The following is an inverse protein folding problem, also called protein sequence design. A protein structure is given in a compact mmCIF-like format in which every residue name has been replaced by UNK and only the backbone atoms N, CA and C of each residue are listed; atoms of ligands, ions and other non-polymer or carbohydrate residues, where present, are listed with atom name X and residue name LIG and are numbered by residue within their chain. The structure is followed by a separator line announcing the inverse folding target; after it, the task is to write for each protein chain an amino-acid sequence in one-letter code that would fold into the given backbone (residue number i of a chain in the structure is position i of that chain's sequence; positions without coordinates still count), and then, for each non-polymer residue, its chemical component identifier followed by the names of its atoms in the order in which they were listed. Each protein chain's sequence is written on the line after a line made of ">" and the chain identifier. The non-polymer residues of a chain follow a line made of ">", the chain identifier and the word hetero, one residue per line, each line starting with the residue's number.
data_IF_069141113105
#
_entry.id   IF_069141113105
#
_cell.length_a   1.000
_cell.length_b   1.000
_cell.length_c   1.000
_cell.angle_alpha   90.00
_cell.angle_beta   90.00
_cell.angle_gamma   90.00
#
_symmetry.space_group_name_H-M   'P 1'
#
loop_
_entity.id
_entity.type
_entity.pdbx_description
1 polymer ?
#
# COMPACT_ATOMS: atom_id res chain seq x y z
N UNK A 1 9.49 -59.04 18.00
CA UNK A 1 8.42 -58.33 19.21
C UNK A 1 8.04 -56.86 18.70
N UNK A 2 6.91 -57.17 17.81
CA UNK A 2 5.01 -57.03 18.59
C UNK A 2 5.23 -55.63 19.06
N UNK A 3 3.95 -54.99 17.92
CA UNK A 3 2.88 -53.77 18.20
C UNK A 3 2.35 -53.59 19.71
N UNK A 4 2.01 -52.79 19.43
CA UNK A 4 0.62 -51.92 19.11
C UNK A 4 0.26 -50.49 20.22
N UNK A 5 -0.18 -49.37 19.19
CA UNK A 5 -1.41 -48.99 20.25
C UNK A 5 -0.82 -47.83 21.24
N UNK A 6 -1.46 -46.37 20.63
CA UNK A 6 -2.70 -45.91 20.24
C UNK A 6 -3.31 -45.33 21.25
N UNK A 7 -3.95 -44.40 21.64
CA UNK A 7 -5.01 -43.13 22.31
C UNK A 7 -4.43 -41.53 22.21
N UNK A 8 -5.04 -40.85 21.64
CA UNK A 8 -6.46 -40.42 21.86
C UNK A 8 -6.40 -39.40 22.39
N UNK A 9 -6.34 -37.60 22.38
CA UNK A 9 -5.91 -36.62 22.97
C UNK A 9 -7.29 -35.81 23.54
N UNK A 10 -8.03 -36.79 24.70
CA UNK A 10 -9.58 -36.08 24.96
C UNK A 10 -9.50 -34.19 25.69
N UNK A 11 -10.36 -33.49 25.34
CA UNK A 11 -10.61 -31.96 25.67
C UNK A 11 -10.92 -32.37 27.49
N UNK A 12 -9.99 -31.43 28.33
CA UNK A 12 -10.07 -31.08 29.40
C UNK A 12 -9.99 -29.31 29.83
N UNK A 13 -11.33 -29.55 30.31
CA UNK A 13 -11.74 -27.86 30.70
C UNK A 13 -11.07 -27.60 32.38
N UNK A 14 -10.88 -26.28 32.46
CA UNK A 14 -10.19 -26.01 34.08
C UNK A 14 -10.32 -24.18 33.66
N UNK A 15 -11.27 -23.72 34.34
CA UNK A 15 -11.70 -23.44 35.65
C UNK A 15 -11.00 -21.97 36.21
N UNK A 16 -11.95 -21.08 36.32
CA UNK A 16 -11.52 -19.66 36.55
C UNK A 16 -11.44 -19.80 38.39
N UNK A 17 -10.62 -19.00 38.49
CA UNK A 17 -10.19 -18.53 40.27
C UNK A 17 -11.16 -17.33 40.60
N UNK A 18 -12.03 -17.22 41.33
CA UNK A 18 -12.79 -16.39 42.53
C UNK A 18 -11.54 -15.88 43.39
N UNK A 19 -11.57 -14.19 42.96
CA UNK A 19 -10.57 -14.29 44.36
C UNK A 19 -10.84 -14.07 45.90
N UNK A 20 -10.09 -14.02 46.24
CA UNK A 20 -10.22 -14.09 48.28
C UNK A 20 -9.26 -13.25 48.92
N UNK A 21 -9.53 -11.97 49.24
CA UNK A 21 -9.37 -11.47 50.88
C UNK A 21 -8.24 -10.20 50.66
N UNK A 22 -8.43 -9.15 50.79
CA UNK A 22 -8.53 -7.59 51.42
C UNK A 22 -7.40 -7.36 52.59
N UNK A 23 -6.31 -7.18 52.07
CA UNK A 23 -5.58 -5.97 53.91
C UNK A 23 -4.75 -5.33 53.12
N UNK A 24 -4.25 -4.34 54.06
CA UNK A 24 -4.59 -3.21 53.51
C UNK A 24 -2.94 -2.10 52.94
N UNK A 25 -3.50 -1.41 52.21
CA UNK A 25 -2.97 -0.08 52.15
C UNK A 25 -1.12 0.04 52.15
N UNK A 26 -0.76 0.05 51.26
CA UNK A 26 0.66 0.95 51.28
C UNK A 26 0.70 1.83 50.40
N UNK A 27 1.05 3.39 50.68
CA UNK A 27 1.15 4.61 49.81
C UNK A 27 1.64 4.33 48.75
N UNK A 28 0.86 4.40 47.65
CA UNK A 28 1.08 4.65 46.25
C UNK A 28 1.47 6.07 45.91
N UNK A 29 3.06 6.14 45.85
CA UNK A 29 3.41 7.62 44.82
C UNK A 29 2.58 7.53 43.62
N UNK A 30 1.75 8.72 43.26
CA UNK A 30 1.36 9.21 42.09
C UNK A 30 2.01 8.66 41.21
N UNK A 31 2.11 7.69 40.43
CA UNK A 31 2.47 7.72 38.51
C UNK A 31 1.29 7.94 37.97
N UNK A 32 1.93 9.51 37.36
CA UNK A 32 1.12 9.81 36.49
C UNK A 32 0.30 9.11 35.75
N UNK A 33 -1.13 8.28 35.37
CA UNK A 33 -1.13 7.44 34.57
C UNK A 33 -1.49 8.44 33.01
N UNK A 34 -0.92 7.56 31.97
CA UNK A 34 -0.62 8.68 30.73
C UNK A 34 -1.82 9.00 30.06
N UNK A 35 -2.19 9.76 29.94
CA UNK A 35 -3.54 10.70 29.48
C UNK A 35 -3.87 10.05 28.17
N UNK A 36 -5.04 9.71 28.02
CA UNK A 36 -5.76 8.98 27.05
C UNK A 36 -5.64 9.37 25.74
N UNK A 37 -4.83 10.29 25.53
CA UNK A 37 -4.76 11.60 24.26
C UNK A 37 -3.45 10.97 23.60
N UNK A 38 -1.82 10.95 24.55
CA UNK A 38 -0.82 10.35 23.75
C UNK A 38 -1.01 9.99 22.88
N UNK A 39 -1.25 8.57 22.74
CA UNK A 39 -1.74 7.97 21.19
C UNK A 39 -2.23 8.08 20.14
N UNK A 40 -2.95 8.56 20.43
CA UNK A 40 -4.13 9.52 19.48
C UNK A 40 -3.27 10.88 18.76
N UNK A 41 -2.41 11.54 19.65
CA UNK A 41 -2.27 12.80 18.79
C UNK A 41 -0.49 12.17 18.36
N UNK A 42 -0.01 11.01 18.81
CA UNK A 42 0.98 10.75 17.75
C UNK A 42 0.93 9.89 16.63
N UNK A 43 -0.39 9.49 16.66
CA UNK A 43 -0.74 9.11 15.28
C UNK A 43 -1.50 10.10 14.22
N UNK A 44 -1.79 11.07 14.75
CA UNK A 44 -2.24 12.33 14.08
C UNK A 44 -0.90 13.11 13.29
N UNK A 45 -0.22 13.77 14.30
CA UNK A 45 1.07 13.62 13.83
C UNK A 45 1.75 12.94 12.81
N UNK A 46 1.88 12.02 13.01
CA UNK A 46 2.63 10.52 12.14
C UNK A 46 1.94 10.72 10.47
N UNK A 47 0.40 10.49 10.29
CA UNK A 47 -0.18 10.79 9.48
C UNK A 47 -0.16 12.13 8.95
N UNK A 48 0.01 13.15 9.34
CA UNK A 48 0.07 14.45 8.61
C UNK A 48 1.79 14.45 7.76
N UNK A 49 2.41 14.20 8.86
CA UNK A 49 3.87 13.78 7.99
C UNK A 49 4.03 13.17 6.90
N UNK A 50 3.51 11.67 7.17
CA UNK A 50 3.27 10.55 5.49
C UNK A 50 2.34 11.30 4.67
N UNK A 51 1.73 12.25 4.97
CA UNK A 51 0.85 12.73 3.93
C UNK A 51 1.73 14.33 3.06
N UNK A 52 2.92 14.85 3.99
CA UNK A 52 3.39 15.65 3.61
C UNK A 52 3.76 15.47 2.11
N UNK A 53 3.52 17.15 1.11
CA UNK A 53 4.03 17.59 0.18
C UNK A 53 4.74 18.68 0.03
N UNK A 54 5.22 19.11 -1.25
CA UNK A 54 6.22 20.37 -1.25
C UNK A 54 7.96 19.96 -0.83
N UNK A 55 8.13 21.07 -0.98
CA UNK A 55 10.04 20.87 -0.64
C UNK A 55 10.47 19.96 0.64
N UNK A 56 11.36 19.38 0.69
CA UNK A 56 11.94 19.05 1.84
C UNK A 56 12.76 20.41 2.25
N UNK A 57 12.57 20.25 4.20
CA UNK A 57 13.73 21.47 4.60
C UNK A 57 15.18 19.93 4.50
N UNK A 58 15.78 20.79 3.73
CA UNK A 58 17.54 20.26 3.70
C UNK A 58 17.98 20.29 4.59
N UNK A 59 18.50 21.65 5.29
CA UNK A 59 18.84 21.19 6.43
C UNK A 59 18.53 20.66 7.33
N UNK A 60 17.62 20.37 8.04
CA UNK A 60 16.30 19.49 8.84
C UNK A 60 17.10 18.31 8.88
N UNK A 61 17.00 18.14 7.64
CA UNK A 61 17.25 16.42 6.90
C UNK A 61 18.78 16.26 6.91
N UNK A 62 19.58 17.05 6.19
CA UNK A 62 20.28 16.57 7.07
C UNK A 62 21.39 16.74 8.06
N UNK A 63 20.96 17.39 8.60
CA UNK A 63 21.11 17.27 10.72
C UNK A 63 20.28 15.97 11.31
N UNK A 64 19.13 15.25 10.65
CA UNK A 64 18.38 14.28 11.05
C UNK A 64 19.92 13.38 10.54
N UNK A 65 20.27 13.19 9.74
CA UNK A 65 20.88 12.06 8.46
C UNK A 65 22.21 11.98 10.04
N UNK A 66 22.60 12.91 9.97
CA UNK A 66 23.88 13.22 10.86
C UNK A 66 23.84 12.51 12.15
N UNK A 67 22.57 12.92 12.86
CA UNK A 67 22.31 12.77 14.30
C UNK A 67 22.14 11.35 14.15
N UNK A 68 21.33 10.52 13.07
CA UNK A 68 21.01 9.28 12.98
C UNK A 68 22.42 8.23 12.95
N UNK A 69 23.36 8.81 12.39
CA UNK A 69 24.64 8.47 12.05
C UNK A 69 25.50 8.13 13.87
N UNK A 70 25.17 9.11 14.26
CA UNK A 70 25.84 9.38 15.98
C UNK A 70 25.19 9.04 16.67
N UNK A 71 24.01 8.69 16.94
CA UNK A 71 22.92 7.76 17.78
C UNK A 71 23.47 6.24 17.61
N UNK A 72 23.63 5.89 16.14
CA UNK A 72 23.96 4.66 15.92
C UNK A 72 25.89 4.26 16.15
N UNK A 73 26.39 5.24 16.78
CA UNK A 73 27.81 5.04 16.70
C UNK A 73 28.93 5.17 15.68
N UNK A 74 28.08 5.70 14.54
CA UNK A 74 28.52 6.05 13.20
C UNK A 74 29.63 6.68 13.07
N UNK A 75 30.71 7.14 12.33
CA UNK A 75 30.65 8.64 11.89
C UNK A 75 30.08 8.91 10.75
N UNK A 76 29.43 10.51 10.98
CA UNK A 76 28.98 10.92 9.81
C UNK A 76 29.41 11.12 8.42
N UNK A 77 28.40 10.95 7.90
CA UNK A 77 28.66 10.52 6.40
C UNK A 77 29.50 11.71 5.73
N UNK A 78 30.38 12.11 4.74
CA UNK A 78 31.16 12.61 4.02
C UNK A 78 30.33 13.28 3.10
N UNK A 79 29.61 13.10 2.47
CA UNK A 79 28.77 14.23 1.74
C UNK A 79 27.48 13.26 2.12
N UNK A 80 26.17 14.20 1.75
CA UNK A 80 24.98 14.17 1.56
C UNK A 80 24.38 14.72 0.07
N UNK A 81 24.07 13.74 -0.36
CA UNK A 81 23.64 13.99 -1.70
C UNK A 81 21.86 14.46 -1.99
N UNK A 82 21.88 14.98 -3.00
CA UNK A 82 20.11 15.69 -3.28
C UNK A 82 19.59 14.86 -4.30
N UNK A 83 17.97 13.94 -4.20
CA UNK A 83 17.32 13.10 -5.68
C UNK A 83 16.30 13.49 -5.11
N UNK A 84 15.98 14.26 -6.53
CA UNK A 84 14.81 14.59 -6.55
C UNK A 84 13.72 13.82 -6.44
N UNK A 85 13.68 12.40 -6.38
CA UNK A 85 12.63 11.44 -6.29
C UNK A 85 13.23 10.06 -5.99
N UNK A 86 12.56 9.05 -5.39
CA UNK A 86 12.96 7.77 -5.78
C UNK A 86 13.59 7.05 -6.28
N UNK A 87 13.06 7.38 -7.69
CA UNK A 87 13.55 7.13 -8.88
C UNK A 87 14.99 7.65 -8.97
N UNK A 88 15.28 8.77 -9.11
CA UNK A 88 16.31 9.26 -9.05
C UNK A 88 17.27 8.77 -8.09
N UNK A 89 16.79 8.75 -6.98
CA UNK A 89 17.48 8.65 -5.61
C UNK A 89 18.08 6.86 -5.86
N UNK A 90 17.59 5.98 -6.32
CA UNK A 90 17.54 4.68 -6.25
C UNK A 90 18.76 4.63 -7.49
N UNK A 91 18.87 5.59 -8.83
CA UNK A 91 19.51 5.42 -9.93
C UNK A 91 21.15 5.61 -9.00
N UNK A 92 21.12 6.90 -8.46
CA UNK A 92 22.25 6.89 -7.97
C UNK A 92 22.82 6.50 -6.90
N UNK A 93 22.47 5.63 -6.58
CA UNK A 93 22.30 4.64 -5.57
C UNK A 93 23.07 3.69 -6.32
N UNK A 94 22.56 2.85 -7.19
CA UNK A 94 22.86 2.05 -7.93
C UNK A 94 24.06 2.32 -8.13
N UNK A 95 24.73 3.80 -8.84
CA UNK A 95 25.64 4.30 -9.95
C UNK A 95 26.51 3.86 -8.34
N UNK A 96 26.69 4.48 -7.56
CA UNK A 96 27.44 5.07 -6.74
C UNK A 96 28.28 3.91 -5.65
N UNK A 97 27.00 2.64 -5.65
CA UNK A 97 27.49 0.98 -5.23
C UNK A 97 28.33 0.44 -6.27
N UNK A 98 27.74 0.45 -7.91
CA UNK A 98 28.51 0.12 -8.31
C UNK A 98 29.82 0.23 -8.96
N UNK A 99 30.65 1.64 -8.40
CA UNK A 99 31.32 2.41 -8.26
C UNK A 99 32.11 2.40 -7.30
N UNK A 100 31.75 1.49 -6.06
CA UNK A 100 32.03 1.41 -4.57
C UNK A 100 32.52 2.59 -4.29
N UNK A 101 31.79 3.57 -4.35
CA UNK A 101 32.08 4.98 -4.01
C UNK A 101 31.65 5.19 -2.90
N UNK A 102 30.15 4.71 -2.39
CA UNK A 102 29.30 4.69 -1.12
C UNK A 102 29.61 4.44 -0.69
N UNK A 103 30.67 3.58 -0.20
CA UNK A 103 30.78 2.57 0.55
C UNK A 103 29.39 1.49 1.30
N UNK A 104 29.62 0.32 2.50
CA UNK A 104 28.72 -0.35 2.18
C UNK A 104 27.33 0.63 2.90
N UNK A 105 26.40 -0.07 3.03
CA UNK A 105 25.35 -0.12 3.18
C UNK A 105 25.43 -0.09 5.22
N UNK A 106 24.69 0.92 5.69
CA UNK A 106 24.84 1.06 7.03
C UNK A 106 23.28 1.06 7.39
N UNK A 107 22.33 0.58 6.68
CA UNK A 107 21.07 0.63 6.67
C UNK A 107 20.25 -0.22 8.27
N UNK A 108 21.33 -1.20 8.72
CA UNK A 108 21.07 -2.22 9.78
C UNK A 108 21.11 -1.60 10.56
N UNK A 109 22.24 -0.80 10.89
CA UNK A 109 22.93 -0.25 12.10
C UNK A 109 22.07 1.12 12.25
N UNK A 110 21.26 1.97 11.60
CA UNK A 110 21.02 2.95 11.16
C UNK A 110 19.44 2.99 11.41
N UNK A 111 19.26 2.19 10.92
CA UNK A 111 17.30 1.69 11.46
C UNK A 111 17.30 0.58 12.05
N UNK A 112 17.19 -0.72 11.44
CA UNK A 112 16.90 -2.10 12.00
C UNK A 112 17.25 -2.10 13.08
N UNK A 113 18.73 -2.29 13.75
CA UNK A 113 18.90 -2.47 15.23
C UNK A 113 18.55 -1.56 16.27
N UNK A 114 18.02 -0.08 16.02
CA UNK A 114 17.52 0.41 16.78
C UNK A 114 16.03 0.44 17.26
N UNK A 115 15.24 0.11 15.71
CA UNK A 115 13.95 -0.05 15.84
C UNK A 115 13.80 -1.61 16.50
N UNK A 116 14.69 -2.61 16.51
CA UNK A 116 14.76 -3.82 16.99
C UNK A 116 14.71 -3.97 18.68
N UNK A 117 15.61 -2.70 18.98
CA UNK A 117 15.84 -2.48 20.32
C UNK A 117 15.07 -1.49 21.16
N UNK A 118 13.80 -0.27 20.19
CA UNK A 118 12.76 0.34 20.87
C UNK A 118 11.68 -0.90 21.03
N UNK A 119 11.89 -1.75 20.04
CA UNK A 119 10.31 -2.53 19.84
C UNK A 119 10.57 -3.84 21.36
N UNK A 120 11.97 -4.22 21.35
CA UNK A 120 12.11 -5.22 22.48
C UNK A 120 12.27 -4.69 23.80
N UNK A 121 12.47 -3.31 24.29
CA UNK A 121 11.98 -2.90 25.30
C UNK A 121 10.87 -2.55 25.47
N UNK A 122 9.82 -2.11 24.59
CA UNK A 122 8.50 -1.68 25.14
C UNK A 122 7.74 -3.38 24.88
N UNK A 123 8.37 -4.39 24.13
CA UNK A 123 7.68 -5.84 24.18
C UNK A 123 8.04 -6.15 25.87
N UNK A 124 9.02 -5.78 26.44
CA UNK A 124 9.72 -6.53 27.36
C UNK A 124 9.03 -5.53 28.69
N UNK A 125 8.60 -4.25 28.58
CA UNK A 125 7.77 -3.45 29.45
C UNK A 125 6.23 -4.30 29.70
N UNK A 126 5.67 -3.77 27.97
CA UNK A 126 4.30 -4.25 28.40
C UNK A 126 3.79 -6.12 27.71
N UNK A 127 4.81 -6.73 27.68
CA UNK A 127 4.07 -7.79 27.89
C UNK A 127 3.78 -8.33 25.93
N UNK A 128 3.43 -9.23 25.70
CA UNK A 128 2.87 -9.30 24.29
C UNK A 128 1.71 -9.08 23.68
N UNK A 129 0.92 -9.10 25.25
CA UNK A 129 -0.36 -8.59 24.89
C UNK A 129 -0.54 -7.18 24.89
N UNK A 130 0.21 -6.14 25.73
CA UNK A 130 0.37 -5.27 25.70
C UNK A 130 0.88 -4.41 24.38
N UNK A 131 1.95 -5.03 23.88
CA UNK A 131 2.59 -4.57 22.57
C UNK A 131 1.09 -5.01 21.88
N UNK A 132 0.54 -5.70 21.32
CA UNK A 132 -0.43 -5.99 20.33
C UNK A 132 -1.23 -4.83 20.34
N UNK A 133 -2.08 -4.46 21.69
CA UNK A 133 -2.73 -3.42 21.60
C UNK A 133 -2.31 -1.72 21.35
N UNK A 134 -1.22 -1.74 22.25
CA UNK A 134 -0.40 -0.49 21.70
C UNK A 134 0.08 -0.37 20.56
N UNK A 135 0.22 -1.55 19.11
CA UNK A 135 0.16 -1.13 18.03
C UNK A 135 -1.12 -1.24 17.44
N UNK A 136 -1.94 -1.70 17.36
CA UNK A 136 -3.49 -1.84 17.00
C UNK A 136 -3.93 -0.52 17.66
N UNK A 137 -3.49 0.57 18.81
CA UNK A 137 -4.03 2.01 18.53
C UNK A 137 -2.94 2.75 17.64
N UNK A 138 -1.90 2.34 17.63
CA UNK A 138 -0.62 3.35 16.92
C UNK A 138 -0.24 2.85 15.51
N UNK A 139 0.43 2.43 15.54
CA UNK A 139 1.53 1.82 14.14
C UNK A 139 0.64 1.37 13.35
N UNK A 140 -0.47 0.24 13.57
CA UNK A 140 -1.43 -0.31 12.87
C UNK A 140 -2.67 0.20 12.17
N UNK A 141 -3.12 1.36 12.90
CA UNK A 141 -3.68 2.41 12.19
C UNK A 141 -2.97 3.17 10.94
N UNK A 142 -1.64 2.91 10.75
CA UNK A 142 -1.08 3.69 9.55
C UNK A 142 -0.64 2.41 8.23
N UNK A 143 -0.25 1.76 9.25
CA UNK A 143 0.47 0.24 8.47
C UNK A 143 0.09 -0.24 6.62
N UNK A 144 -1.02 -0.11 6.86
CA UNK A 144 -1.49 -0.96 5.46
C UNK A 144 -1.59 0.32 4.23
N UNK A 145 -1.77 1.46 4.49
CA UNK A 145 -1.79 2.39 3.89
C UNK A 145 -0.47 2.40 3.58
N UNK A 146 0.70 2.77 4.30
CA UNK A 146 2.02 2.60 4.33
C UNK A 146 2.56 1.89 3.60
N UNK A 147 2.40 0.45 3.49
CA UNK A 147 2.69 -0.86 2.77
C UNK A 147 2.35 -0.53 1.59
N UNK A 148 0.92 -0.19 1.19
CA UNK A 148 0.45 -0.17 -0.45
C UNK A 148 1.04 0.77 -0.75
N UNK A 149 1.40 2.58 -0.36
CA UNK A 149 1.98 3.20 -0.81
C UNK A 149 3.24 3.16 -1.32
N UNK A 150 4.17 2.63 -0.35
CA UNK A 150 5.99 2.24 -0.51
C UNK A 150 5.83 1.02 -1.61
N UNK A 151 5.14 -0.10 -1.65
CA UNK A 151 5.38 -0.42 -2.85
C UNK A 151 4.58 -0.45 -4.41
N UNK A 152 3.78 0.51 -4.38
CA UNK A 152 3.26 1.49 -5.45
C UNK A 152 4.56 2.08 -5.88
N UNK A 153 5.15 3.10 -4.89
CA UNK A 153 6.30 3.61 -5.18
C UNK A 153 7.46 2.48 -5.75
N UNK A 154 8.07 1.44 -4.80
CA UNK A 154 8.70 0.44 -5.42
C UNK A 154 8.68 0.13 -7.19
N UNK A 155 7.27 -0.33 -7.02
CA UNK A 155 7.19 -0.83 -8.52
C UNK A 155 7.90 0.09 -9.55
N UNK A 156 7.20 1.26 -9.13
CA UNK A 156 7.11 2.72 -10.29
C UNK A 156 8.71 3.01 -10.94
N UNK A 157 9.46 2.76 -9.37
CA UNK A 157 10.83 2.81 -9.49
C UNK A 157 11.60 2.22 -10.57
N UNK A 158 11.17 0.72 -10.01
CA UNK A 158 11.50 -0.90 -11.04
C UNK A 158 10.95 -1.13 -12.40
N UNK A 159 10.07 -0.43 -12.89
CA UNK A 159 9.37 -0.39 -14.22
C UNK A 159 10.13 0.87 -14.96
N UNK A 160 10.31 2.20 -14.39
CA UNK A 160 11.20 3.54 -15.05
C UNK A 160 12.38 3.01 -15.63
N UNK A 161 12.82 2.21 -14.28
CA UNK A 161 14.72 1.36 -14.26
C UNK A 161 14.62 0.85 -15.92
N UNK A 162 13.86 0.10 -16.40
CA UNK A 162 13.97 -0.46 -17.27
C UNK A 162 14.28 -0.14 -18.76
N UNK A 163 15.71 0.15 -19.14
CA UNK A 163 16.62 -0.14 -19.90
C UNK A 163 17.44 -1.32 -20.60
N UNK A 164 17.67 -2.22 -19.79
CA UNK A 164 18.90 -3.08 -19.91
C UNK A 164 18.55 -3.98 -18.71
N UNK A 165 18.80 -5.26 -18.78
CA UNK A 165 18.18 -6.31 -17.77
C UNK A 165 18.88 -6.36 -16.43
N UNK A 166 20.69 -5.66 -16.59
CA UNK A 166 21.47 -5.22 -15.17
C UNK A 166 21.27 -4.17 -14.34
N UNK A 167 20.68 -3.12 -15.11
CA UNK A 167 19.93 -2.08 -14.47
C UNK A 167 19.33 -2.00 -13.53
N UNK A 168 17.57 -2.88 -14.16
CA UNK A 168 16.82 -3.08 -13.47
C UNK A 168 16.96 -3.65 -11.65
N UNK A 169 17.86 -4.44 -11.98
CA UNK A 169 18.25 -5.69 -10.60
C UNK A 169 19.17 -5.07 -9.79
N UNK A 170 20.10 -3.73 -10.28
CA UNK A 170 20.39 -2.95 -9.32
C UNK A 170 19.81 -1.60 -9.18
N UNK A 171 18.82 -1.17 -9.35
CA UNK A 171 17.92 -0.80 -8.48
C UNK A 171 16.99 -1.20 -7.68
N UNK A 172 17.01 -2.63 -7.94
CA UNK A 172 16.00 -3.77 -6.70
C UNK A 172 16.87 -4.37 -5.44
N UNK A 173 18.29 -4.08 -5.75
CA UNK A 173 19.13 -4.40 -4.93
C UNK A 173 18.81 -2.75 -4.05
N UNK A 174 19.68 -2.13 -4.33
CA UNK A 174 19.76 -0.57 -3.99
C UNK A 174 18.13 -0.45 -3.09
N UNK A 175 16.95 -0.17 -3.47
CA UNK A 175 15.84 -0.21 -3.05
C UNK A 175 15.77 -0.97 -1.72
N UNK A 176 16.32 -2.07 -1.24
CA UNK A 176 16.55 -3.04 0.17
C UNK A 176 17.09 -1.79 1.13
N UNK A 177 18.18 -0.96 0.74
CA UNK A 177 19.04 -0.32 1.55
C UNK A 177 18.51 0.85 1.84
N UNK A 178 17.41 1.30 1.75
CA UNK A 178 16.16 2.60 1.26
C UNK A 178 15.60 2.66 3.05
N UNK A 179 15.61 3.37 3.33
CA UNK A 179 15.12 3.99 5.14
C UNK A 179 13.98 4.81 4.06
N UNK A 180 12.57 4.84 4.14
CA UNK A 180 11.45 5.12 3.86
C UNK A 180 10.77 6.71 4.23
N UNK A 181 12.05 7.02 5.04
CA UNK A 181 11.57 8.39 5.83
C UNK A 181 10.59 8.77 5.97
N UNK A 182 9.25 9.45 5.47
CA UNK A 182 7.95 10.01 5.94
C UNK A 182 7.24 8.67 5.80
N UNK A 183 7.55 7.79 5.38
CA UNK A 183 6.34 6.59 5.09
C UNK A 183 6.83 5.84 6.17
N UNK A 184 7.92 5.89 6.95
CA UNK A 184 8.07 5.06 8.17
C UNK A 184 7.26 5.16 9.36
N UNK A 185 5.97 5.98 8.82
CA UNK A 185 5.47 7.33 9.68
C UNK A 185 4.78 5.93 11.09
N UNK A 186 4.40 4.70 10.43
CA UNK A 186 3.73 3.80 11.19
C UNK A 186 4.52 3.26 12.47
N UNK A 187 5.87 3.13 12.35
CA UNK A 187 6.52 2.86 13.60
C UNK A 187 6.99 3.49 14.10
N UNK A 188 7.15 5.14 13.63
CA UNK A 188 7.47 6.71 14.38
C UNK A 188 6.33 6.51 14.91
N UNK A 189 5.10 6.40 14.65
CA UNK A 189 3.60 6.55 15.50
C UNK A 189 4.17 5.59 16.47
N UNK A 190 4.14 4.63 16.40
CA UNK A 190 4.47 3.43 17.43
C UNK A 190 5.17 3.81 18.53
N UNK A 191 6.57 4.22 18.39
CA UNK A 191 7.74 4.52 19.30
C UNK A 191 7.58 5.91 19.62
N UNK A 192 6.86 7.17 19.44
CA UNK A 192 5.66 8.49 19.88
C UNK A 192 5.93 8.43 21.73
N UNK A 193 6.97 8.98 21.97
CA UNK A 193 6.95 9.09 23.47
C UNK A 193 7.16 8.21 24.31
N UNK A 194 7.72 6.82 23.88
CA UNK A 194 8.13 5.77 24.42
C UNK A 194 10.07 5.53 25.32
N UNK A 195 10.02 4.67 25.58
CA UNK A 195 11.01 4.93 26.27
C UNK A 195 12.13 4.61 25.63
N UNK A 196 13.15 5.09 25.16
CA UNK A 196 14.15 4.51 24.40
C UNK A 196 14.11 4.91 22.62
N UNK A 197 12.79 5.50 22.47
CA UNK A 197 12.15 6.62 21.42
C UNK A 197 14.05 6.87 20.91
N UNK A 198 14.35 7.99 22.15
CA UNK A 198 15.61 8.97 21.11
C UNK A 198 16.19 8.45 20.69
N UNK A 199 16.83 6.88 20.26
CA UNK A 199 17.76 6.50 19.57
C UNK A 199 17.63 6.68 17.94
N UNK A 200 15.97 6.90 17.96
CA UNK A 200 15.29 7.24 16.55
C UNK A 200 15.24 8.28 15.94
N UNK A 201 15.54 9.66 17.24
CA UNK A 201 15.60 10.70 17.02
C UNK A 201 16.20 11.58 15.25
N UNK A 202 17.09 10.74 15.25
CA UNK A 202 17.82 10.93 13.60
C UNK A 202 16.74 10.71 12.68
N UNK A 203 16.30 9.49 12.78
CA UNK A 203 15.42 9.05 11.64
C UNK A 203 13.93 9.83 11.43
N UNK A 204 13.02 9.99 12.75
CA UNK A 204 12.00 11.04 12.40
C UNK A 204 12.39 12.13 12.42
N UNK A 205 13.88 13.08 12.50
CA UNK A 205 14.12 14.01 11.95
C UNK A 205 14.15 14.37 10.43
N UNK A 206 14.69 13.70 10.12
CA UNK A 206 14.40 13.15 8.53
C UNK A 206 13.01 12.44 7.95
N UNK A 207 11.84 12.17 8.42
CA UNK A 207 10.96 11.82 8.43
C UNK A 207 10.15 13.09 8.35
N UNK A 208 10.44 13.73 9.09
CA UNK A 208 9.64 15.33 9.56
C UNK A 208 10.24 16.01 8.52
N UNK A 209 11.38 15.73 7.50
CA UNK A 209 12.06 16.99 6.77
C UNK A 209 12.17 16.70 5.48
N UNK A 210 12.06 15.22 5.05
CA UNK A 210 12.19 14.89 4.07
C UNK A 210 12.10 13.96 3.25
N UNK A 211 11.78 12.86 2.02
CA UNK A 211 11.57 11.61 1.41
C UNK A 211 11.91 10.66 1.70
N UNK A 212 12.31 9.38 1.15
CA UNK A 212 13.69 8.42 1.29
C UNK A 212 14.66 8.85 1.23
N UNK A 213 15.59 7.55 1.85
CA UNK A 213 17.18 7.97 1.75
C UNK A 213 17.74 7.04 1.72
N UNK A 214 19.29 6.80 1.70
CA UNK A 214 19.80 5.88 1.79
C UNK A 214 21.19 5.73 2.44
N UNK A 215 21.23 5.49 3.53
CA UNK A 215 22.57 5.25 4.65
C UNK A 215 23.42 4.36 3.89
N UNK A 216 24.65 5.14 3.43
CA UNK A 216 25.90 4.30 3.24
C UNK A 216 27.27 5.25 4.09
N UNK A 217 28.01 4.34 4.34
CA UNK A 217 29.33 4.62 5.40
C UNK A 217 30.23 6.02 4.87
N UNK A 218 29.88 6.41 3.44
CA UNK A 218 30.55 7.78 3.64
C UNK A 218 29.59 8.27 2.82
N UNK A 219 28.62 7.86 2.20
CA UNK A 219 27.49 8.80 1.39
C UNK A 219 26.26 8.73 1.82
N UNK A 220 25.07 9.15 2.04
CA UNK A 220 23.84 9.41 2.65
C UNK A 220 23.40 9.93 0.74
N UNK A 221 22.09 10.04 0.60
CA UNK A 221 21.82 9.66 -0.65
C UNK A 221 19.87 10.33 0.07
N UNK A 222 19.88 11.78 -0.10
CA UNK A 222 18.65 11.84 0.60
C UNK A 222 17.23 12.43 -0.88
N UNK A 223 15.94 12.13 -0.85
CA UNK A 223 14.88 12.41 -1.50
C UNK A 223 14.11 13.54 -1.01
N UNK A 224 13.63 14.49 -2.19
CA UNK A 224 12.70 15.76 -2.03
C UNK A 224 11.56 14.92 -1.91
N UNK A 225 10.48 15.66 -0.74
CA UNK A 225 9.14 14.75 -0.85
C UNK A 225 8.30 14.85 -2.18
N UNK A 226 6.91 13.81 -2.56
CA UNK A 226 6.19 14.17 -3.85
C UNK A 226 5.89 15.60 -3.64
N UNK A 227 5.93 15.95 -4.66
CA UNK A 227 4.92 17.55 -4.96
C UNK A 227 3.20 17.51 -4.54
N UNK A 228 2.80 16.23 -5.06
CA UNK A 228 1.56 15.80 -5.18
C UNK A 228 1.58 14.63 -4.56
N UNK A 229 0.09 14.43 -3.56
CA UNK A 229 -0.49 12.92 -3.10
C UNK A 229 -2.00 13.04 -3.31
N UNK A 230 -2.29 12.42 -3.80
CA UNK A 230 -3.86 12.30 -4.16
C UNK A 230 -4.32 10.64 -3.44
N UNK A 231 -5.39 10.80 -3.02
CA UNK A 231 -5.71 9.36 -2.38
C UNK A 231 -7.27 9.47 -2.18
N UNK A 232 -7.77 8.15 -2.57
CA UNK A 232 -9.08 8.24 -2.14
C UNK A 232 -9.61 7.85 -0.46
N UNK A 233 -10.65 7.39 0.31
CA UNK A 233 -11.32 7.38 1.51
C UNK A 233 -10.20 6.11 2.08
N UNK A 234 -10.06 4.95 1.28
CA UNK A 234 -9.78 4.06 1.32
C UNK A 234 -7.98 3.95 2.19
N UNK A 235 -7.30 5.42 1.15
CA UNK A 235 -6.02 6.05 1.31
C UNK A 235 -5.35 5.14 0.33
N UNK A 236 -5.78 4.86 -0.98
CA UNK A 236 -5.25 4.07 -1.88
C UNK A 236 -5.18 5.47 -2.93
N UNK A 237 -4.07 5.50 -3.67
CA UNK A 237 -3.65 6.22 -4.85
C UNK A 237 -5.01 6.44 -5.66
N UNK A 238 -5.39 7.85 -5.86
CA UNK A 238 -6.74 8.03 -7.05
C UNK A 238 -6.35 9.28 -7.47
N UNK A 239 -7.02 9.26 -8.75
CA UNK A 239 -6.70 10.89 -9.20
C UNK A 239 -7.04 10.60 -10.83
N UNK A 240 -8.33 11.06 -10.96
CA UNK A 240 -8.96 10.89 -12.14
C UNK A 240 -8.87 12.10 -13.25
N UNK A 241 -7.55 13.18 -12.84
CA UNK A 241 -7.53 14.50 -14.58
C UNK A 241 -6.18 14.80 -14.01
N UNK A 242 -4.77 13.43 -13.54
CA UNK A 242 -3.64 14.23 -13.05
C UNK A 242 -2.81 12.81 -12.53
N UNK A 243 -1.92 13.03 -12.06
CA UNK A 243 -1.27 11.89 -11.34
C UNK A 243 -1.43 12.20 -9.82
N UNK A 244 -1.76 10.35 -9.31
CA UNK A 244 -2.09 10.73 -8.32
C UNK A 244 -1.09 10.52 -6.96
N UNK A 245 0.12 10.23 -7.37
CA UNK A 245 1.60 11.08 -6.96
C UNK A 245 2.75 11.43 -8.17
N UNK A 246 3.46 12.39 -7.45
CA UNK A 246 4.48 13.04 -8.51
C UNK A 246 5.52 13.78 -7.63
N UNK A 247 6.63 13.74 -7.66
CA UNK A 247 7.91 14.01 -7.73
C UNK A 247 8.62 15.17 -8.61
N UNK A 248 9.48 16.28 -8.04
CA UNK A 248 10.09 17.66 -8.23
C UNK A 248 10.70 17.08 -10.12
N UNK A 249 11.05 15.86 -10.45
CA UNK A 249 11.60 15.26 -11.59
C UNK A 249 10.30 14.74 -12.85
N UNK A 250 9.25 14.92 -11.95
CA UNK A 250 8.39 14.07 -13.37
C UNK A 250 8.24 12.65 -13.17
N UNK A 251 8.61 12.34 -12.07
CA UNK A 251 8.49 10.64 -11.79
C UNK A 251 7.10 10.55 -11.07
N UNK A 252 6.01 10.07 -11.61
CA UNK A 252 4.71 10.42 -11.32
C UNK A 252 4.32 8.94 -10.96
N UNK A 253 2.94 8.44 -10.67
CA UNK A 253 2.15 7.31 -10.51
C UNK A 253 0.85 7.80 -10.79
N UNK A 254 0.00 6.99 -11.36
CA UNK A 254 -1.38 7.34 -11.73
C UNK A 254 -1.97 6.36 -11.35
N UNK A 255 -3.25 6.58 -10.94
CA UNK A 255 -3.82 5.66 -10.28
C UNK A 255 -5.43 5.76 -10.24
N UNK A 256 -6.34 4.83 -10.67
CA UNK A 256 -8.08 5.53 -10.69
C UNK A 256 -8.54 4.28 -9.43
N UNK A 257 -9.24 5.01 -8.38
CA UNK A 257 -9.47 4.46 -7.47
C UNK A 257 -8.32 3.18 -6.74
N UNK A 258 -7.57 3.90 -6.56
CA UNK A 258 -6.51 2.48 -6.06
C UNK A 258 -5.81 1.20 -7.52
N UNK A 259 -6.87 1.67 -8.54
CA UNK A 259 -6.35 0.50 -9.64
C UNK A 259 -5.39 1.87 -10.23
N UNK A 260 -3.58 1.01 -10.92
CA UNK A 260 -2.58 1.61 -11.35
C UNK A 260 -2.87 1.57 -12.96
N UNK A 261 -3.03 2.96 -14.01
CA UNK A 261 -4.00 3.33 -14.83
C UNK A 261 -2.03 4.06 -15.78
N UNK A 262 -1.96 3.62 -17.10
CA UNK A 262 -1.59 4.69 -17.75
C UNK A 262 -1.78 5.96 -17.64
N UNK A 263 -0.59 7.21 -17.56
CA UNK A 263 -0.64 8.00 -18.00
C UNK A 263 -1.72 9.08 -18.98
N UNK A 264 -1.85 8.33 -20.29
CA UNK A 264 -2.05 8.63 -21.65
C UNK A 264 -3.55 7.59 -21.80
N UNK A 265 -4.00 6.91 -20.74
CA UNK A 265 -5.17 6.88 -20.50
C UNK A 265 -5.64 7.39 -19.79
N UNK A 266 -5.14 8.61 -18.62
CA UNK A 266 -5.89 9.69 -18.22
C UNK A 266 -6.78 10.78 -19.56
N UNK A 267 -5.52 10.75 -20.60
CA UNK A 267 -5.60 12.17 -21.03
C UNK A 267 -7.06 11.54 -22.51
N UNK A 268 -7.05 10.19 -22.52
CA UNK A 268 -7.89 9.32 -23.14
C UNK A 268 -9.60 9.30 -22.99
N UNK A 269 -9.82 9.75 -21.34
CA UNK A 269 -11.25 9.80 -20.59
C UNK A 269 -12.14 10.74 -21.26
N UNK A 270 -11.46 12.08 -21.82
CA UNK A 270 -12.46 13.02 -22.26
C UNK A 270 -12.81 12.50 -23.55
N UNK A 271 -12.34 11.96 -24.51
CA UNK A 271 -12.28 11.89 -25.84
C UNK A 271 -13.44 10.85 -26.19
N UNK A 272 -13.75 10.07 -25.10
CA UNK A 272 -14.27 8.44 -25.00
C UNK A 272 -15.23 8.33 -26.04
N UNK A 273 -15.69 7.13 -26.97
CA UNK A 273 -16.69 6.56 -27.59
C UNK A 273 -16.91 5.53 -27.30
N UNK A 274 -18.29 4.75 -27.12
CA UNK A 274 -18.40 4.08 -27.06
C UNK A 274 -18.05 2.69 -27.95
N UNK A 275 -17.38 2.75 -29.24
CA UNK A 275 -16.44 2.10 -29.75
C UNK A 275 -15.20 1.78 -28.94
N UNK A 276 -14.43 2.92 -28.45
CA UNK A 276 -13.25 2.93 -27.46
C UNK A 276 -13.26 2.26 -26.58
N UNK A 277 -14.33 2.07 -26.02
CA UNK A 277 -14.73 1.55 -24.45
C UNK A 277 -14.88 -0.11 -25.12
N UNK A 278 -15.56 0.27 -25.98
CA UNK A 278 -15.99 -1.58 -26.51
C UNK A 278 -14.76 -2.48 -26.99
N UNK A 279 -14.21 -1.97 -27.73
CA UNK A 279 -12.62 -1.88 -28.26
C UNK A 279 -11.40 -2.57 -26.75
N UNK A 280 -11.67 -1.63 -25.95
CA UNK A 280 -10.95 -1.76 -24.87
C UNK A 280 -10.42 -3.23 -24.35
N UNK A 281 -9.00 -4.22 -24.59
CA UNK A 281 -9.15 -5.46 -23.82
C UNK A 281 -9.05 -5.57 -22.75
N UNK A 282 -8.46 -4.88 -21.73
CA UNK A 282 -8.23 -4.98 -20.19
C UNK A 282 -9.90 -4.33 -19.33
N UNK A 283 -10.67 -5.57 -18.85
CA UNK A 283 -11.32 -5.56 -18.08
C UNK A 283 -11.87 -4.63 -17.34
N UNK A 284 -10.71 -4.46 -16.33
CA UNK A 284 -10.46 -3.23 -15.82
C UNK A 284 -9.80 -1.82 -15.99
N UNK A 285 -9.68 -1.77 -17.02
CA UNK A 285 -9.72 -0.57 -17.74
C UNK A 285 -10.55 -0.27 -18.23
N UNK A 286 -11.66 -0.72 -19.04
CA UNK A 286 -13.01 -0.67 -19.54
C UNK A 286 -13.74 -0.19 -18.81
N UNK A 287 -13.93 -0.80 -17.55
CA UNK A 287 -14.41 -0.63 -15.92
C UNK A 287 -14.24 0.70 -15.94
N UNK A 288 -13.05 1.24 -15.48
CA UNK A 288 -12.94 2.59 -15.48
C UNK A 288 -13.52 3.52 -16.52
N UNK A 289 -13.34 3.26 -17.71
CA UNK A 289 -14.03 4.16 -18.50
C UNK A 289 -15.32 3.74 -18.60
N UNK A 290 -15.79 3.00 -18.54
CA UNK A 290 -17.57 3.06 -18.33
C UNK A 290 -18.27 3.58 -17.43
N UNK A 291 -17.55 3.42 -16.32
CA UNK A 291 -17.47 4.53 -14.64
C UNK A 291 -17.10 6.08 -15.40
N UNK A 292 -16.54 6.48 -15.66
CA UNK A 292 -15.97 7.93 -16.29
C UNK A 292 -16.71 8.72 -17.26
N UNK A 293 -17.39 7.35 -18.94
CA UNK A 293 -18.18 7.73 -19.32
C UNK A 293 -19.75 7.57 -19.23
N UNK A 294 -20.09 7.10 -18.38
CA UNK A 294 -21.40 6.77 -17.75
C UNK A 294 -22.49 5.72 -18.40
N UNK A 295 -22.51 4.72 -17.43
CA UNK A 295 -23.41 3.40 -18.00
C UNK A 295 -24.58 3.33 -18.84
N UNK A 296 -25.35 4.95 -18.46
CA UNK A 296 -27.12 5.14 -19.24
C UNK A 296 -26.36 5.94 -20.71
N UNK A 297 -25.55 6.87 -20.80
CA UNK A 297 -24.92 7.37 -21.81
C UNK A 297 -24.30 5.82 -22.92
N UNK A 298 -23.61 5.55 -22.05
CA UNK A 298 -22.65 4.41 -22.86
C UNK A 298 -24.01 3.47 -23.60
N UNK A 299 -24.92 2.76 -22.96
CA UNK A 299 -26.58 1.73 -23.33
C UNK A 299 -26.71 2.73 -24.35
N UNK A 300 -26.70 3.93 -24.26
CA UNK A 300 -28.01 4.55 -25.49
C UNK A 300 -27.26 4.76 -26.37
N UNK A 301 -25.45 5.10 -26.21
CA UNK A 301 -24.94 5.78 -27.99
C UNK A 301 -24.17 3.95 -27.94
N UNK A 302 -23.73 3.41 -27.11
CA UNK A 302 -23.64 2.08 -28.03
C UNK A 302 -24.61 1.43 -28.98
N UNK A 303 -25.69 1.39 -29.18
CA UNK A 303 -26.72 0.64 -29.70
C UNK A 303 -26.90 -0.68 -28.94
N UNK A 304 -26.35 -1.03 -27.73
CA UNK A 304 -26.71 -2.29 -26.57
C UNK A 304 -27.83 -2.27 -26.57
N UNK A 305 -28.51 -4.13 -26.86
CA UNK A 305 -30.13 -4.24 -26.07
C UNK A 305 -29.80 -5.07 -24.92
N UNK A 306 -30.80 -5.17 -24.34
CA UNK A 306 -30.40 -6.50 -23.45
C UNK A 306 -31.50 -7.70 -24.55
N UNK A 307 -31.02 -8.58 -24.58
CA UNK A 307 -31.47 -10.22 -24.78
C UNK A 307 -32.31 -11.09 -24.13
N UNK A 308 -31.49 -11.36 -22.71
CA UNK A 308 -31.83 -12.22 -21.72
C UNK A 308 -31.59 -11.52 -20.54
N UNK A 309 -32.19 -11.76 -19.47
CA UNK A 309 -32.33 -11.61 -18.14
C UNK A 309 -32.74 -12.69 -17.23
N UNK A 310 -31.83 -13.29 -16.43
CA UNK A 310 -32.08 -14.10 -15.65
C UNK A 310 -31.39 -13.37 -14.01
N UNK A 311 -31.36 -14.81 -13.17
CA UNK A 311 -30.33 -14.10 -11.85
C UNK A 311 -29.37 -14.34 -11.33
N UNK A 312 -28.45 -14.54 -12.58
CA UNK A 312 -27.28 -14.19 -12.29
C UNK A 312 -27.16 -12.29 -13.01
N UNK A 313 -27.81 -12.19 -13.85
CA UNK A 313 -27.15 -11.51 -14.56
C UNK A 313 -27.95 -10.82 -16.07
N UNK A 314 -27.72 -10.14 -16.61
CA UNK A 314 -28.33 -9.19 -17.80
C UNK A 314 -26.95 -9.86 -19.03
N UNK A 315 -27.67 -10.45 -20.35
CA UNK A 315 -27.35 -10.35 -20.95
C UNK A 315 -27.37 -9.08 -22.11
N UNK A 316 -25.98 -9.03 -22.81
CA UNK A 316 -26.64 -7.61 -23.51
C UNK A 316 -25.67 -8.15 -25.08
N UNK A 317 -26.26 -7.68 -25.89
CA UNK A 317 -25.92 -7.70 -27.53
C UNK A 317 -25.67 -6.56 -28.28
N UNK A 318 -24.34 -6.63 -28.88
CA UNK A 318 -24.58 -5.07 -29.88
C UNK A 318 -24.07 -5.89 -30.98
N UNK A 319 -25.18 -5.71 -31.85
CA UNK A 319 -24.97 -5.52 -33.46
C UNK A 319 -23.39 -4.79 -33.83
N UNK A 320 -22.80 -5.09 -34.99
CA UNK A 320 -21.69 -4.75 -35.04
C UNK A 320 -21.79 -5.08 -36.92
N UNK A 321 -22.34 -4.09 -37.28
CA UNK A 321 -22.09 -3.79 -39.17
C UNK A 321 -20.76 -4.55 -39.40
N UNK A 322 -20.93 -5.75 -39.99
CA UNK A 322 -19.68 -6.25 -41.51
C UNK A 322 -18.69 -7.36 -39.79
N UNK A 323 -18.90 -7.54 -38.56
CA UNK A 323 -18.40 -8.15 -37.89
C UNK A 323 -19.08 -8.76 -36.83
N UNK A 324 -18.39 -9.99 -35.64
CA UNK A 324 -19.60 -10.71 -35.34
C UNK A 324 -19.88 -10.28 -34.52
N UNK A 325 -21.36 -9.86 -33.50
CA UNK A 325 -22.38 -9.40 -32.72
C UNK A 325 -21.13 -9.55 -31.25
N UNK A 326 -21.41 -8.29 -30.68
CA UNK A 326 -20.15 -8.63 -29.61
C UNK A 326 -21.45 -8.59 -28.48
N UNK A 327 -20.87 -9.84 -27.21
CA UNK A 327 -22.43 -10.11 -26.10
C UNK A 327 -21.35 -9.89 -24.81
N UNK A 328 -21.89 -9.28 -24.12
CA UNK A 328 -21.29 -8.82 -22.70
C UNK A 328 -22.82 -9.50 -21.85
N UNK A 329 -21.93 -9.75 -20.53
CA UNK A 329 -23.04 -9.84 -19.44
C UNK A 329 -22.69 -9.16 -18.49
N UNK A 330 -23.72 -8.29 -17.88
CA UNK A 330 -23.85 -7.40 -16.52
C UNK A 330 -24.14 -8.53 -15.32
N UNK A 331 -22.97 -8.68 -14.55
CA UNK A 331 -23.52 -8.97 -13.42
C UNK A 331 -22.77 -8.03 -11.99
N UNK A 332 -23.46 -8.27 -11.06
CA UNK A 332 -23.48 -7.52 -9.59
C UNK A 332 -22.11 -8.58 -8.90
N UNK A 333 -21.40 -7.51 -8.34
CA UNK A 333 -20.47 -8.80 -7.39
C UNK A 333 -21.32 -9.02 -6.22
N UNK A 334 -21.13 -10.45 -6.28
CA UNK A 334 -21.97 -10.44 -5.42
C UNK A 334 -20.98 -10.42 -3.94
N UNK A 335 -19.94 -10.42 -3.49
CA UNK A 335 -19.25 -9.99 -2.22
C UNK A 335 -19.33 -8.63 -2.59
N UNK A 336 -19.68 -7.79 -1.38
CA UNK A 336 -19.65 -6.42 -1.19
C UNK A 336 -17.98 -5.87 -0.82
N UNK A 337 -17.48 -4.57 -1.24
CA UNK A 337 -16.45 -4.20 -1.34
C UNK A 337 -16.53 -3.76 -0.03
N UNK A 338 -15.18 -3.15 0.94
CA UNK A 338 -14.99 -2.48 2.17
C UNK A 338 -15.64 -1.69 2.77
N UNK A 339 -15.84 -1.30 1.64
CA UNK A 339 -17.22 0.04 2.11
C UNK A 339 -18.85 -0.41 1.77
N UNK A 340 -19.03 -1.62 1.85
CA UNK A 340 -20.45 -2.14 1.41
C UNK A 340 -20.93 -1.67 0.57
N UNK A 341 -20.25 -1.35 -0.47
CA UNK A 341 -20.85 -1.20 -1.75
C UNK A 341 -20.75 -2.30 -3.05
N UNK A 342 -21.58 -2.76 -3.89
CA UNK A 342 -21.63 -3.83 -5.27
C UNK A 342 -20.81 -3.24 -5.97
N UNK A 343 -20.38 -3.62 -7.11
CA UNK A 343 -19.83 -3.21 -7.92
C UNK A 343 -20.31 -4.20 -9.29
N UNK A 344 -20.58 -3.75 -10.56
CA UNK A 344 -21.25 -3.88 -11.62
C UNK A 344 -20.10 -4.13 -12.62
N UNK A 345 -19.91 -5.20 -12.96
CA UNK A 345 -19.24 -6.29 -14.09
C UNK A 345 -19.94 -6.11 -15.18
N UNK A 346 -18.69 -5.71 -16.28
CA UNK A 346 -19.46 -5.78 -17.96
C UNK A 346 -18.66 -7.10 -18.41
N UNK A 347 -18.46 -8.14 -18.29
CA UNK A 347 -17.84 -8.94 -18.80
C UNK A 347 -17.91 -9.26 -19.89
N UNK A 348 -16.80 -9.58 -21.33
CA UNK A 348 -17.26 -10.18 -22.70
C UNK A 348 -17.58 -11.63 -22.49
N UNK A 349 -18.47 -11.67 -23.62
CA UNK A 349 -18.28 -13.74 -23.51
C UNK A 349 -18.63 -13.83 -24.76
N UNK A 350 -18.40 -15.16 -25.09
CA UNK A 350 -18.33 -15.40 -26.57
C UNK A 350 -19.84 -14.97 -27.39
N UNK A 351 -20.05 -14.84 -28.66
CA UNK A 351 -20.90 -14.50 -29.49
C UNK A 351 -22.17 -15.18 -29.48
N UNK A 352 -22.02 -16.54 -28.78
CA UNK A 352 -22.90 -17.28 -29.42
C UNK A 352 -23.71 -18.07 -28.11
N UNK A 353 -22.85 -17.17 -27.23
CA UNK A 353 -23.91 -17.07 -25.70
C UNK A 353 -25.54 -16.92 -25.60
N UNK A 354 -25.97 -17.43 -24.98
CA UNK A 354 -27.76 -17.23 -25.58
C UNK A 354 -28.23 -16.53 -23.57
N UNK A 355 -27.65 -17.00 -22.80
CA UNK A 355 -28.10 -16.90 -21.53
C UNK A 355 -27.01 -16.21 -20.83
N UNK A 356 -27.57 -15.00 -19.32
CA UNK A 356 -26.93 -14.52 -18.87
C UNK A 356 -25.95 -15.51 -17.84
N UNK A 357 -26.74 -16.84 -17.19
CA UNK A 357 -26.15 -17.66 -16.37
C UNK A 357 -25.16 -18.42 -17.71
N UNK A 358 -25.04 -18.36 -18.51
CA UNK A 358 -24.17 -19.38 -19.65
C UNK A 358 -22.80 -18.61 -19.84
N UNK A 359 -23.15 -17.08 -19.70
CA UNK A 359 -21.45 -16.16 -20.03
C UNK A 359 -21.37 -15.94 -18.53
N UNK A 360 -21.98 -15.99 -17.30
CA UNK A 360 -21.40 -15.95 -16.28
C UNK A 360 -20.43 -17.14 -16.06
N UNK A 361 -21.27 -18.24 -16.38
CA UNK A 361 -20.50 -19.58 -16.40
C UNK A 361 -19.01 -19.82 -16.76
N UNK A 362 -18.87 -18.95 -18.60
CA UNK A 362 -17.98 -19.04 -19.27
C UNK A 362 -16.69 -18.26 -18.83
N UNK A 363 -17.47 -17.25 -17.76
CA UNK A 363 -16.14 -16.42 -17.56
C UNK A 363 -15.16 -17.19 -16.06
N UNK A 364 -15.93 -17.98 -15.75
CA UNK A 364 -15.06 -19.16 -14.59
C UNK A 364 -14.47 -20.04 -15.63
N UNK A 365 -15.04 -20.38 -16.81
CA UNK A 365 -14.28 -21.73 -17.11
C UNK A 365 -15.13 -22.98 -17.36
N UNK A 366 -16.44 -23.09 -17.11
CA UNK A 366 -17.36 -23.40 -16.57
C UNK A 366 -18.14 -23.64 -18.10
N UNK A 367 -19.28 -24.80 -17.76
CA UNK A 367 -20.27 -25.20 -19.05
C UNK A 367 -21.75 -24.61 -17.87
N UNK A 368 -22.81 -24.26 -18.57
CA UNK A 368 -23.92 -23.60 -17.59
C UNK A 368 -24.77 -24.38 -16.98
N UNK A 369 -24.38 -25.49 -16.88
CA UNK A 369 -25.15 -26.68 -16.18
C UNK A 369 -24.14 -26.78 -15.07
N UNK A 370 -22.77 -26.85 -15.50
CA UNK A 370 -21.65 -27.59 -14.20
C UNK A 370 -22.29 -25.85 -13.38
N UNK A 371 -22.79 -24.80 -13.38
CA UNK A 371 -22.37 -23.38 -12.82
C UNK A 371 -23.42 -23.68 -11.84
N UNK A 372 -22.97 -23.87 -9.85
CA UNK A 372 -23.48 -24.08 -9.50
C UNK A 372 -23.52 -22.98 -8.18
N UNK A 373 -23.84 -21.55 -8.33
CA UNK A 373 -23.32 -20.83 -7.05
C UNK A 373 -23.84 -21.57 -5.90
N UNK A 374 -23.07 -21.62 -4.70
CA UNK A 374 -23.41 -22.44 -3.91
C UNK A 374 -23.94 -21.36 -2.49
N UNK A 375 -23.89 -20.17 -2.98
CA UNK A 375 -24.49 -19.13 -1.58
C UNK A 375 -24.45 -17.44 -2.33
N UNK A 376 -25.33 -17.11 -2.77
CA UNK A 376 -25.38 -15.57 -2.74
C UNK A 376 -25.49 -15.11 -1.39
N UNK A 377 -24.22 -14.29 -1.13
CA UNK A 377 -24.35 -13.95 0.61
C UNK A 377 -23.96 -12.46 0.12
#
# INVERSE_FOLDING_TARGET
>A
METVSGETMTTGNATVPTPVGTEPMGTRTAGTEPSGSEPVDAVREWREVAAATGAADRPAAEEGVRLAYRLAGLPEPETILWADSPRAGAALAARLTARGTSGRSVRDAVRDRPWATARGRLLDRLGPAGWAGHWALTGARLWDGMVMLTDRIRTGVTDESGGAQGAEQAVRLVLLDAVLGQHDAAWLAAFAGQVGADALDGIAAVARAAGWWWPYEKTAIVCERPVALHRDEAGRLDRGDGPALAFPDGFALYAWRGMPVPAAFLDELDGLTPRRIREEENAELRRVMLEHYGYDRYLKESGAKPVQRDETGVLWRVELPGDEPQVMVEVVNSTPEPDGTHRTYWLRVPPRTRTAREGVAWTFGLEEAEYAPQRQT
#
